data_IF_290733139819
#
_entry.id   IF_290733139819
#
_cell.length_a   1.000
_cell.length_b   1.000
_cell.length_c   1.000
_cell.angle_alpha   90.00
_cell.angle_beta   90.00
_cell.angle_gamma   90.00
#
_symmetry.space_group_name_H-M   'P 1'
#
loop_
_entity.id
_entity.type
_entity.pdbx_description
1 polymer ?
#
# COMPACT_ATOMS: atom_id res chain seq x y z
N UNK A 1 62.22 -30.74 -15.56
CA UNK A 1 61.04 -30.53 -15.42
C UNK A 1 59.75 -30.66 -14.30
N UNK A 2 59.23 -29.87 -14.80
CA UNK A 2 58.41 -29.04 -15.58
C UNK A 2 57.65 -28.03 -14.46
N UNK A 3 57.90 -26.54 -14.41
CA UNK A 3 56.93 -25.87 -13.17
C UNK A 3 56.05 -25.12 -14.16
N UNK A 4 55.80 -25.22 -15.18
CA UNK A 4 54.47 -24.95 -15.99
C UNK A 4 53.13 -25.92 -15.42
N UNK A 5 53.37 -26.98 -14.67
CA UNK A 5 52.62 -27.82 -14.03
C UNK A 5 51.70 -26.82 -12.86
N UNK A 6 52.48 -26.13 -12.05
CA UNK A 6 51.84 -25.28 -10.45
C UNK A 6 51.17 -24.34 -10.94
N UNK A 7 51.61 -23.64 -11.93
CA UNK A 7 50.68 -22.25 -12.68
C UNK A 7 49.36 -22.52 -13.30
N UNK A 8 49.45 -23.44 -13.95
CA UNK A 8 48.11 -24.06 -14.43
C UNK A 8 47.21 -24.63 -12.72
N UNK A 9 47.37 -25.03 -11.93
CA UNK A 9 46.38 -25.66 -10.63
C UNK A 9 45.88 -24.24 -9.89
N UNK A 10 46.62 -22.96 -9.78
CA UNK A 10 46.18 -22.31 -9.64
C UNK A 10 45.52 -21.06 -10.64
N UNK A 11 45.83 -20.84 -11.97
CA UNK A 11 44.63 -20.27 -12.86
C UNK A 11 43.48 -20.76 -13.01
N UNK A 12 43.05 -22.36 -12.77
CA UNK A 12 41.82 -22.97 -12.32
C UNK A 12 41.60 -22.95 -10.65
N UNK A 13 41.96 -22.58 -10.18
CA UNK A 13 41.01 -21.83 -8.84
C UNK A 13 40.49 -20.12 -8.78
N UNK A 14 41.34 -19.40 -9.48
CA UNK A 14 41.00 -17.97 -9.94
C UNK A 14 39.67 -18.40 -10.85
N UNK A 15 40.03 -19.02 -11.57
CA UNK A 15 37.90 -19.08 -12.40
C UNK A 15 36.92 -19.40 -11.76
N UNK A 16 37.14 -20.73 -10.17
CA UNK A 16 36.27 -20.86 -9.54
C UNK A 16 35.83 -20.12 -8.73
N UNK A 17 36.80 -19.14 -8.24
CA UNK A 17 36.73 -18.12 -7.21
C UNK A 17 35.86 -16.41 -8.24
N UNK A 18 36.13 -16.35 -9.15
CA UNK A 18 35.47 -15.36 -10.11
C UNK A 18 34.00 -16.07 -10.41
N UNK A 19 33.75 -17.18 -10.85
CA UNK A 19 32.81 -17.62 -10.97
C UNK A 19 31.77 -17.16 -9.36
N UNK A 20 31.98 -17.96 -8.51
CA UNK A 20 31.89 -17.49 -7.75
C UNK A 20 31.34 -16.57 -7.02
N UNK A 21 32.25 -15.38 -6.96
CA UNK A 21 31.87 -14.27 -6.95
C UNK A 21 30.70 -13.84 -7.59
N UNK A 22 30.34 -13.98 -8.90
CA UNK A 22 29.48 -14.00 -10.25
C UNK A 22 28.05 -14.32 -9.62
N UNK A 23 28.19 -15.40 -9.20
CA UNK A 23 27.11 -16.21 -8.51
C UNK A 23 26.38 -15.79 -7.41
N UNK A 24 27.62 -14.87 -6.36
CA UNK A 24 27.15 -14.20 -5.43
C UNK A 24 26.82 -12.83 -5.98
N UNK A 25 27.15 -12.24 -6.56
CA UNK A 25 26.84 -10.94 -7.07
C UNK A 25 25.17 -11.29 -7.32
N UNK A 26 24.86 -12.09 -8.00
CA UNK A 26 23.41 -12.49 -8.59
C UNK A 26 22.54 -12.35 -7.51
N UNK A 27 22.93 -13.53 -6.91
CA UNK A 27 22.04 -13.85 -5.39
C UNK A 27 21.75 -12.71 -4.86
N UNK A 28 23.29 -11.87 -4.31
CA UNK A 28 22.47 -10.63 -3.75
C UNK A 28 21.65 -9.68 -4.01
N UNK A 29 22.18 -9.43 -5.93
CA UNK A 29 20.73 -8.32 -6.23
C UNK A 29 19.45 -9.26 -5.94
N UNK A 30 19.03 -10.55 -6.39
CA UNK A 30 17.81 -11.04 -6.06
C UNK A 30 17.42 -10.72 -4.86
N UNK A 31 17.97 -11.45 -3.73
CA UNK A 31 17.57 -10.63 -2.15
C UNK A 31 17.72 -9.38 -2.06
N UNK A 32 18.40 -8.47 -2.73
CA UNK A 32 18.31 -7.16 -2.45
C UNK A 32 16.68 -6.49 -3.13
N UNK A 33 16.52 -6.86 -4.29
CA UNK A 33 14.63 -6.98 -4.65
C UNK A 33 14.02 -7.35 -4.14
N UNK A 34 14.34 -8.52 -3.61
CA UNK A 34 13.33 -9.41 -3.21
C UNK A 34 12.82 -8.34 -1.70
N UNK A 35 14.34 -7.70 -1.01
CA UNK A 35 14.07 -7.48 0.34
C UNK A 35 13.49 -5.94 0.17
N UNK A 36 14.14 -5.06 -1.05
CA UNK A 36 13.29 -3.93 -1.50
C UNK A 36 11.47 -4.03 -1.68
N UNK A 37 11.22 -4.97 -2.66
CA UNK A 37 9.90 -4.87 -2.49
C UNK A 37 8.97 -5.41 -1.44
N UNK A 38 9.90 -6.46 -0.32
CA UNK A 38 8.90 -6.66 0.71
C UNK A 38 8.98 -5.91 1.79
N UNK A 39 9.83 -4.61 1.19
CA UNK A 39 9.94 -3.48 2.27
C UNK A 39 9.10 -2.47 1.81
N UNK A 40 8.70 -2.41 0.45
CA UNK A 40 7.91 -1.63 -0.08
C UNK A 40 6.22 -2.63 0.56
N UNK A 41 6.09 -3.84 0.07
CA UNK A 41 4.98 -4.42 0.77
C UNK A 41 4.77 -4.42 2.42
N UNK A 42 5.64 -4.27 2.74
CA UNK A 42 5.43 -4.54 4.33
C UNK A 42 5.27 -2.91 4.66
N UNK A 43 5.14 -1.96 4.21
CA UNK A 43 4.32 -0.99 4.49
C UNK A 43 3.30 -0.45 3.57
N UNK A 44 2.74 -1.41 2.59
CA UNK A 44 1.55 -1.66 2.69
C UNK A 44 1.44 -3.10 3.59
N UNK A 45 1.30 -2.88 4.50
CA UNK A 45 0.53 -4.00 5.78
C UNK A 45 -0.83 -4.01 5.60
N UNK A 46 -1.44 -4.38 4.97
CA UNK A 46 -2.42 -4.56 4.27
C UNK A 46 -2.91 -5.69 5.70
N UNK A 47 -4.02 -4.77 6.61
CA UNK A 47 -4.42 -4.99 7.34
C UNK A 47 -5.56 -6.18 6.85
N UNK A 48 -5.70 -6.95 7.15
CA UNK A 48 -7.02 -7.74 6.97
C UNK A 48 -8.30 -7.51 6.54
N UNK A 49 -8.04 -6.39 5.68
CA UNK A 49 -9.79 -5.81 5.73
C UNK A 49 -10.75 -6.91 5.42
N UNK A 50 -11.84 -7.37 6.17
CA UNK A 50 -12.41 -8.49 6.08
C UNK A 50 -13.39 -8.44 5.09
N UNK A 51 -12.78 -9.53 4.33
CA UNK A 51 -13.36 -9.32 2.88
C UNK A 51 -15.22 -9.55 2.34
N UNK A 52 -15.72 -9.85 3.59
CA UNK A 52 -16.89 -10.18 3.68
C UNK A 52 -17.95 -8.62 4.18
N UNK A 53 -16.78 -7.77 4.66
CA UNK A 53 -16.84 -6.35 4.75
C UNK A 53 -16.90 -5.48 3.90
N UNK A 54 -16.10 -5.65 2.61
CA UNK A 54 -15.93 -5.03 1.53
C UNK A 54 -16.60 -4.63 0.52
N UNK A 55 -17.59 -4.43 0.13
CA UNK A 55 -18.40 -4.28 -0.82
C UNK A 55 -17.37 -3.30 -1.84
N UNK A 56 -16.87 -4.30 -2.88
CA UNK A 56 -16.00 -3.70 -4.03
C UNK A 56 -17.15 -3.31 -5.12
N UNK A 57 -16.91 -2.22 -5.70
CA UNK A 57 -17.78 -1.65 -6.46
C UNK A 57 -17.98 -2.11 -7.56
N UNK A 58 -17.11 -3.01 -8.23
CA UNK A 58 -17.46 -4.35 -9.55
C UNK A 58 -18.67 -4.80 -9.05
N UNK A 59 -18.77 -5.27 -7.89
CA UNK A 59 -20.49 -5.72 -7.61
C UNK A 59 -21.41 -4.64 -7.64
N UNK A 60 -21.41 -3.93 -7.57
CA UNK A 60 -22.22 -2.58 -7.92
C UNK A 60 -22.34 -2.05 -9.01
N UNK A 61 -21.49 -2.31 -10.02
CA UNK A 61 -21.87 -1.68 -11.39
C UNK A 61 -21.85 -2.75 -12.31
N UNK A 62 -22.43 -4.16 -11.76
CA UNK A 62 -23.11 -4.62 -12.96
C UNK A 62 -24.54 -4.83 -13.04
N UNK A 63 -25.21 -3.60 -12.70
CA UNK A 63 -26.35 -3.39 -12.46
C UNK A 63 -27.32 -2.56 -13.08
N UNK A 64 -26.59 -2.05 -15.06
CA UNK A 64 -27.76 -1.37 -15.77
C UNK A 64 -26.80 -0.18 -15.98
N UNK A 65 -27.45 0.42 -17.45
CA UNK A 65 -27.15 1.63 -17.94
C UNK A 65 -26.13 2.90 -17.26
N UNK A 66 -25.13 3.43 -18.22
CA UNK A 66 -25.32 3.48 -19.38
C UNK A 66 -26.40 4.58 -19.85
N UNK A 67 -26.57 5.37 -19.87
CA UNK A 67 -27.33 6.37 -20.18
C UNK A 67 -26.76 8.02 -19.55
N UNK A 68 -25.96 8.65 -20.57
CA UNK A 68 -25.55 10.21 -20.79
C UNK A 68 -27.38 10.96 -20.87
N UNK A 69 -26.99 11.65 -19.90
CA UNK A 69 -27.81 13.02 -19.77
C UNK A 69 -27.58 13.67 -18.90
N UNK A 70 -27.75 15.25 -19.58
CA UNK A 70 -27.51 16.34 -18.65
C UNK A 70 -28.90 17.03 -17.77
N UNK A 71 -29.05 17.90 -17.15
CA UNK A 71 -30.23 18.49 -16.31
C UNK A 71 -30.52 17.72 -15.75
N UNK A 72 -30.77 18.09 -14.34
CA UNK A 72 -31.97 18.14 -13.35
C UNK A 72 -32.57 17.59 -12.60
N UNK A 73 -32.18 16.55 -11.43
CA UNK A 73 -33.03 16.04 -10.89
C UNK A 73 -32.13 15.59 -9.81
N UNK A 74 -32.98 15.76 -8.69
CA UNK A 74 -32.21 15.63 -7.32
C UNK A 74 -32.19 14.27 -7.11
N UNK A 75 -30.86 13.72 -7.15
CA UNK A 75 -30.18 12.26 -7.34
C UNK A 75 -30.59 11.61 -5.78
N UNK A 76 -31.59 11.23 -5.13
CA UNK A 76 -31.80 10.44 -3.83
C UNK A 76 -30.79 8.98 -4.01
N UNK A 77 -29.60 9.38 -3.91
CA UNK A 77 -28.75 7.95 -3.78
C UNK A 77 -28.98 7.56 -2.89
N UNK A 78 -29.70 7.48 -1.66
CA UNK A 78 -29.86 7.01 -0.43
C UNK A 78 -29.82 5.28 -0.82
N UNK A 79 -28.73 4.88 -0.95
CA UNK A 79 -28.15 3.78 -0.95
C UNK A 79 -27.38 4.07 1.07
N UNK A 80 -28.54 2.84 1.58
CA UNK A 80 -28.34 3.38 2.96
C UNK A 80 -27.12 2.75 3.43
N UNK A 81 -26.19 3.72 3.99
CA UNK A 81 -24.88 3.29 5.11
C UNK A 81 -25.00 3.07 5.81
N UNK A 82 -24.70 1.65 6.34
CA UNK A 82 -24.49 0.81 7.28
C UNK A 82 -23.36 0.53 8.08
N UNK A 83 -23.32 0.45 9.52
CA UNK A 83 -21.91 0.03 10.23
C UNK A 83 -21.62 1.51 10.55
N UNK A 84 -20.52 1.76 11.49
CA UNK A 84 -19.68 3.24 11.90
C UNK A 84 -18.72 3.43 11.17
N UNK A 85 -19.13 4.76 10.64
CA UNK A 85 -17.54 5.52 9.73
C UNK A 85 -17.10 6.36 11.11
N UNK A 86 -15.47 6.24 11.17
CA UNK A 86 -14.72 6.77 11.88
C UNK A 86 -14.30 8.24 11.13
N UNK A 87 -14.50 9.40 11.43
CA UNK A 87 -13.83 10.72 10.59
C UNK A 87 -12.62 11.38 12.01
N UNK A 88 -11.88 11.59 11.69
CA UNK A 88 -10.76 12.41 12.47
C UNK A 88 -10.85 13.94 12.46
N UNK A 89 -11.02 14.82 12.48
CA UNK A 89 -11.25 16.06 12.30
C UNK A 89 -10.32 17.12 13.06
N UNK A 90 -9.03 17.57 12.46
CA UNK A 90 -8.01 18.33 13.22
C UNK A 90 -7.74 20.03 12.75
N UNK A 91 -7.59 20.68 13.59
CA UNK A 91 -7.93 22.02 13.89
C UNK A 91 -6.46 22.90 13.75
N UNK A 92 -5.92 22.82 12.50
CA UNK A 92 -5.25 23.78 11.82
C UNK A 92 -5.44 25.36 12.29
N UNK A 93 -4.93 25.83 13.17
CA UNK A 93 -4.64 27.55 13.63
C UNK A 93 -4.30 27.80 12.28
N UNK A 94 -3.73 27.68 10.81
CA UNK A 94 -3.58 28.34 9.81
C UNK A 94 -4.20 28.21 8.25
N UNK A 95 -3.87 29.13 7.43
CA UNK A 95 -4.35 29.34 6.08
C UNK A 95 -3.20 28.77 5.16
N UNK A 96 -1.98 29.29 5.67
CA UNK A 96 -1.39 29.01 4.06
C UNK A 96 -0.40 27.11 4.17
N UNK A 97 0.34 26.64 5.40
CA UNK A 97 0.37 25.34 4.98
C UNK A 97 -0.02 24.67 6.02
N UNK A 98 -0.58 23.78 5.00
CA UNK A 98 -1.08 22.51 6.07
C UNK A 98 -0.13 21.28 6.57
N UNK A 99 1.31 21.03 5.65
CA UNK A 99 2.15 19.97 5.93
C UNK A 99 2.49 20.42 7.35
N UNK A 100 3.37 19.45 8.07
CA UNK A 100 4.16 19.34 9.25
C UNK A 100 3.86 20.26 11.01
N UNK A 101 2.81 20.59 10.72
CA UNK A 101 2.36 21.27 11.62
C UNK A 101 1.57 21.11 12.83
N UNK A 102 1.61 21.55 13.76
CA UNK A 102 0.87 21.07 15.39
C UNK A 102 -0.78 21.52 14.95
N UNK A 103 -1.79 20.61 15.40
CA UNK A 103 -3.07 20.91 15.96
C UNK A 103 -3.43 20.85 17.43
N UNK A 104 -4.04 22.09 17.20
CA UNK A 104 -4.61 22.85 18.63
C UNK A 104 -6.07 22.25 19.15
N UNK A 105 -6.31 21.69 18.34
CA UNK A 105 -7.76 21.03 17.95
C UNK A 105 -7.82 19.31 17.46
N UNK A 106 -8.14 18.39 18.14
CA UNK A 106 -8.48 17.13 17.51
C UNK A 106 -10.51 16.47 17.72
N UNK A 107 -10.76 15.74 17.01
CA UNK A 107 -12.11 15.83 17.08
C UNK A 107 -12.35 14.21 16.34
N UNK A 108 -12.51 13.63 17.21
CA UNK A 108 -12.92 11.96 16.39
C UNK A 108 -14.90 11.95 16.22
N UNK A 109 -15.13 12.04 15.11
CA UNK A 109 -16.46 11.72 14.85
C UNK A 109 -16.76 10.58 14.44
N UNK A 110 -17.73 9.67 15.23
CA UNK A 110 -18.17 8.58 14.96
C UNK A 110 -19.97 8.64 14.49
N UNK A 111 -19.78 8.24 13.43
CA UNK A 111 -20.82 8.42 12.50
C UNK A 111 -21.40 6.58 12.74
N UNK A 112 -22.89 6.61 13.61
CA UNK A 112 -23.29 4.98 13.85
C UNK A 112 -24.48 4.74 12.60
N UNK A 113 -24.22 4.75 11.65
CA UNK A 113 -25.40 5.07 10.25
C UNK A 113 -26.46 3.61 10.80
N UNK A 114 -26.56 2.78 11.59
CA UNK A 114 -27.58 1.45 12.09
C UNK A 114 -28.28 2.32 13.18
N UNK A 115 -28.01 3.24 14.71
CA UNK A 115 -28.40 3.82 15.27
C UNK A 115 -28.76 5.17 15.09
N UNK A 116 -28.60 5.36 13.53
CA UNK A 116 -28.65 6.96 13.46
C UNK A 116 -27.87 8.08 14.55
N UNK A 117 -26.78 7.44 15.07
CA UNK A 117 -26.69 8.34 16.06
C UNK A 117 -25.15 8.94 15.87
N UNK A 118 -24.60 9.96 16.33
CA UNK A 118 -23.19 10.89 15.84
C UNK A 118 -22.62 10.71 17.64
N UNK A 119 -21.21 10.69 17.45
CA UNK A 119 -20.20 10.67 18.97
C UNK A 119 -19.12 11.51 18.74
N UNK A 120 -19.18 12.67 19.21
CA UNK A 120 -17.75 13.37 19.07
C UNK A 120 -16.82 13.09 20.03
N UNK A 121 -15.70 12.91 20.05
CA UNK A 121 -15.09 12.80 21.10
C UNK A 121 -13.79 13.41 21.46
#
# INVERSE_FOLDING_TARGET
MTNRRKQKRHRRKKILFAVEIVVLLLLSLVLFVSIWAAHKFSLVNHQDLDKDRLFTADGVNGGAAAGDKADGQPQDTTSALTGIDVIALVGLDTRDELDGRNSDTMIIACINHNEKSIKLV
#
